data_IF_940436209731
#
_entry.id   IF_940436209731
#
_cell.length_a   1.000
_cell.length_b   1.000
_cell.length_c   1.000
_cell.angle_alpha   90.00
_cell.angle_beta   90.00
_cell.angle_gamma   90.00
#
_symmetry.space_group_name_H-M   'P 1'
#
loop_
_entity.id
_entity.type
_entity.pdbx_description
1 polymer ?
#
# COMPACT_ATOMS: atom_id res chain seq x y z
N UNK A 1 7.47 8.84 7.28
CA UNK A 1 8.24 8.93 6.20
C UNK A 1 8.17 7.53 5.41
N UNK A 2 8.99 6.73 6.33
CA UNK A 2 9.78 5.80 5.67
C UNK A 2 8.39 4.24 4.90
N UNK A 3 7.40 4.69 4.97
CA UNK A 3 6.06 4.04 4.74
C UNK A 3 6.09 4.47 3.01
N UNK A 4 6.56 5.66 3.32
CA UNK A 4 6.41 6.35 1.59
C UNK A 4 7.89 6.64 1.18
N UNK A 5 8.89 5.95 1.25
CA UNK A 5 10.09 5.96 0.85
C UNK A 5 9.89 5.89 -0.60
N UNK A 6 10.35 6.32 -1.40
CA UNK A 6 10.52 6.10 -3.13
C UNK A 6 9.18 6.46 -3.60
N UNK A 7 8.53 7.09 -2.92
CA UNK A 7 6.83 7.12 -3.91
C UNK A 7 6.68 8.69 -3.67
N UNK A 8 6.35 9.13 -4.61
CA UNK A 8 5.76 10.85 -4.96
C UNK A 8 4.48 10.58 -4.45
N UNK A 9 4.26 11.57 -2.96
CA UNK A 9 2.48 11.46 -2.84
C UNK A 9 2.27 12.86 -2.00
N UNK A 10 1.00 13.01 -2.03
CA UNK A 10 0.61 14.05 -1.22
C UNK A 10 0.34 13.37 0.38
N UNK A 11 0.90 14.51 1.45
CA UNK A 11 0.57 14.29 2.85
C UNK A 11 0.43 14.84 3.54
N UNK A 12 -1.08 15.59 3.13
CA UNK A 12 -1.64 16.76 4.06
C UNK A 12 -2.64 16.02 4.95
N UNK A 13 -3.15 16.71 5.84
CA UNK A 13 -4.95 16.62 6.80
C UNK A 13 -5.56 15.38 5.87
N UNK A 14 -6.03 15.93 4.40
CA UNK A 14 -6.96 15.30 4.05
C UNK A 14 -6.97 13.97 3.58
N UNK A 15 -5.62 13.06 3.60
CA UNK A 15 -5.29 11.99 3.07
C UNK A 15 -4.67 10.87 4.06
N UNK A 16 -5.12 11.70 5.46
CA UNK A 16 -4.11 10.66 6.56
C UNK A 16 -4.81 9.21 7.01
N UNK A 17 -6.00 9.40 7.17
CA UNK A 17 -6.60 8.00 6.93
C UNK A 17 -6.33 6.78 5.61
N UNK A 18 -6.08 7.42 4.83
CA UNK A 18 -5.06 6.68 3.48
C UNK A 18 -4.01 6.33 3.64
N UNK A 19 -2.90 6.43 4.52
CA UNK A 19 -1.82 6.29 5.06
C UNK A 19 -1.79 5.10 5.12
N UNK A 20 -0.26 4.63 4.43
CA UNK A 20 0.13 3.11 4.61
C UNK A 20 -0.37 2.36 6.14
N UNK A 21 -0.14 3.29 6.96
CA UNK A 21 -0.42 2.55 8.60
C UNK A 21 -1.82 2.19 8.89
N UNK A 22 -3.06 2.85 7.67
CA UNK A 22 -4.15 3.30 8.12
C UNK A 22 -4.50 1.58 7.73
N UNK A 23 -4.23 0.61 6.85
CA UNK A 23 -4.33 -0.94 6.54
C UNK A 23 -3.48 -1.89 7.19
N UNK A 24 -3.71 -2.67 7.12
CA UNK A 24 -3.33 -4.21 7.32
C UNK A 24 -2.01 -4.22 6.32
N UNK A 25 -0.87 -4.97 6.64
CA UNK A 25 0.10 -5.31 5.96
C UNK A 25 -0.20 -6.28 4.55
N UNK A 26 0.00 -6.09 3.37
CA UNK A 26 -0.68 -6.65 2.65
C UNK A 26 0.21 -8.32 2.16
N UNK A 27 1.51 -8.44 2.29
CA UNK A 27 1.73 -9.48 2.73
C UNK A 27 1.41 -10.35 3.64
N UNK A 28 0.52 -9.78 4.61
CA UNK A 28 0.12 -10.42 6.01
C UNK A 28 -1.44 -11.12 4.70
N UNK A 29 -2.31 -10.45 4.20
CA UNK A 29 -3.26 -10.24 4.00
C UNK A 29 -2.49 -11.36 2.73
N UNK A 30 -1.93 -11.25 1.58
CA UNK A 30 -1.74 -12.46 0.70
C UNK A 30 -1.37 -13.41 1.33
N UNK A 31 -0.58 -13.92 2.19
CA UNK A 31 -0.12 -15.14 2.64
C UNK A 31 -1.27 -16.15 3.31
N UNK A 32 -2.85 -15.32 4.06
CA UNK A 32 -3.52 -15.70 4.43
C UNK A 32 -4.36 -16.18 3.15
N UNK A 33 -4.29 -16.03 2.06
CA UNK A 33 -5.24 -16.52 0.92
C UNK A 33 -4.13 -17.31 -0.17
N UNK A 34 -3.50 -17.83 0.27
CA UNK A 34 -2.36 -18.85 -0.86
C UNK A 34 -3.05 -19.77 -1.05
N UNK A 35 -3.80 -20.62 -0.52
CA UNK A 35 -4.55 -21.19 -1.09
C UNK A 35 -5.78 -21.21 -2.07
N UNK A 36 -6.00 -19.80 -1.98
CA UNK A 36 -7.48 -19.62 -3.12
C UNK A 36 -7.03 -18.56 -3.69
N UNK A 37 -6.03 -17.49 -4.20
CA UNK A 37 -5.07 -16.92 -5.14
C UNK A 37 -4.01 -17.27 -5.88
N UNK A 38 -3.61 -17.03 -6.83
CA UNK A 38 -1.91 -17.42 -7.27
C UNK A 38 -1.73 -15.93 -7.73
N UNK A 39 -0.78 -15.31 -7.01
CA UNK A 39 0.43 -14.23 -7.48
C UNK A 39 0.56 -14.26 -8.60
N UNK A 40 -0.33 -13.63 -9.91
CA UNK A 40 0.87 -13.18 -10.97
C UNK A 40 1.89 -12.27 -11.35
N UNK A 41 1.85 -11.06 -10.47
CA UNK A 41 2.83 -10.01 -11.05
C UNK A 41 2.67 -9.48 -9.46
N UNK A 42 3.45 -9.05 -8.87
CA UNK A 42 4.03 -7.99 -7.63
C UNK A 42 4.16 -6.45 -8.16
N UNK A 43 3.49 -5.49 -7.76
CA UNK A 43 3.70 -4.14 -8.50
C UNK A 43 4.74 -2.94 -7.69
N UNK A 44 5.33 -2.50 -7.32
CA UNK A 44 5.84 -1.19 -6.35
C UNK A 44 5.51 -0.41 -7.11
N UNK A 45 4.76 0.98 -6.04
CA UNK A 45 4.44 1.80 -6.47
C UNK A 45 5.51 3.19 -6.40
N UNK A 46 5.13 3.97 -7.59
CA UNK A 46 6.39 5.40 -7.82
C UNK A 46 5.44 6.54 -7.60
N UNK A 47 3.95 6.98 -7.43
CA UNK A 47 3.42 7.87 -7.46
C UNK A 47 2.16 7.42 -6.72
N UNK A 48 1.52 8.17 -5.97
CA UNK A 48 0.22 8.18 -5.37
C UNK A 48 -0.80 9.82 -5.30
N UNK A 49 -1.75 9.09 -6.40
CA UNK A 49 -2.77 10.49 -6.47
C UNK A 49 -3.91 10.32 -5.90
N UNK A 50 -4.40 10.98 -4.51
CA UNK A 50 -5.57 10.79 -4.05
C UNK A 50 -6.44 12.29 -3.69
N UNK A 51 -7.79 12.06 -4.25
CA UNK A 51 -8.68 12.83 -4.11
C UNK A 51 -9.22 13.15 -2.97
#
# INVERSE_FOLDING_TARGET
REATAHVECRKDEAVIDESPAAYKPIDQVMAAQRDLVEVVHTLRQVVCVKG
#
